data_IF_478312805777
#
_entry.id   IF_478312805777
#
_cell.length_a   1.000
_cell.length_b   1.000
_cell.length_c   1.000
_cell.angle_alpha   90.00
_cell.angle_beta   90.00
_cell.angle_gamma   90.00
#
_symmetry.space_group_name_H-M   'P 1'
#
loop_
_entity.id
_entity.type
_entity.pdbx_description
1 polymer ?
#
# COMPACT_ATOMS: atom_id res chain seq x y z
N UNK A 1 -11.64 23.28 -19.43
CA UNK A 1 -10.88 22.35 -19.90
C UNK A 1 -9.84 23.21 -20.87
N UNK A 2 -8.21 22.13 -20.66
CA UNK A 2 -7.26 22.61 -21.30
C UNK A 2 -7.42 22.46 -23.13
N UNK A 3 -6.82 23.32 -23.68
CA UNK A 3 -6.82 23.02 -25.46
C UNK A 3 -5.52 22.31 -25.79
N UNK A 4 -5.55 22.08 -26.78
CA UNK A 4 -4.50 21.79 -27.51
C UNK A 4 -4.02 22.93 -28.59
N UNK A 5 -2.91 23.18 -28.99
CA UNK A 5 -2.65 24.24 -30.17
C UNK A 5 -3.41 24.22 -31.62
N UNK A 6 -4.86 23.31 -31.88
CA UNK A 6 -5.33 22.91 -32.51
C UNK A 6 -6.44 23.18 -32.11
N UNK A 7 -6.87 23.80 -30.42
CA UNK A 7 -7.75 23.87 -30.27
C UNK A 7 -8.92 23.16 -29.87
N UNK A 8 -8.22 21.65 -29.91
CA UNK A 8 -8.96 20.24 -29.11
C UNK A 8 -9.07 20.35 -27.70
N UNK A 9 -9.72 19.61 -27.56
CA UNK A 9 -9.48 18.67 -25.85
C UNK A 9 -8.31 18.81 -25.59
N UNK A 10 -7.53 18.43 -24.62
CA UNK A 10 -6.52 17.84 -24.29
C UNK A 10 -6.98 16.57 -23.39
N UNK A 11 -6.52 14.88 -23.44
CA UNK A 11 -6.98 14.20 -22.94
C UNK A 11 -5.47 13.75 -21.87
N UNK A 12 -5.83 13.62 -20.67
CA UNK A 12 -4.97 13.26 -19.72
C UNK A 12 -4.52 11.72 -20.18
N UNK A 13 -3.19 11.84 -19.85
CA UNK A 13 -2.82 10.36 -19.49
C UNK A 13 -1.64 10.16 -18.94
N UNK A 14 -1.19 8.87 -18.69
CA UNK A 14 0.09 8.46 -17.47
C UNK A 14 0.97 7.73 -18.71
N UNK A 15 2.34 7.52 -17.72
CA UNK A 15 3.28 6.42 -18.23
C UNK A 15 2.99 4.62 -17.92
N UNK A 16 3.10 4.17 -18.74
CA UNK A 16 3.13 2.75 -18.05
C UNK A 16 4.20 2.02 -18.86
N UNK A 17 5.55 1.72 -17.60
CA UNK A 17 6.86 1.79 -18.38
C UNK A 17 7.57 2.76 -19.59
N UNK A 18 7.91 2.25 -20.75
CA UNK A 18 8.28 3.08 -21.96
C UNK A 18 6.89 3.76 -22.54
N UNK A 19 5.35 3.43 -22.24
CA UNK A 19 4.69 3.76 -23.13
C UNK A 19 3.78 5.03 -22.04
N UNK A 20 3.22 5.53 -23.12
CA UNK A 20 2.03 6.68 -22.90
C UNK A 20 0.84 6.17 -23.43
N UNK A 21 -0.10 6.17 -21.96
CA UNK A 21 -1.25 5.23 -22.18
C UNK A 21 -2.13 6.89 -21.76
N UNK A 22 -3.18 7.00 -23.20
CA UNK A 22 -3.78 8.42 -23.07
C UNK A 22 -5.59 8.14 -22.56
N UNK A 23 -6.00 8.56 -21.82
CA UNK A 23 -7.42 8.31 -21.56
C UNK A 23 -8.25 9.16 -22.24
N UNK A 24 -8.72 8.60 -23.42
CA UNK A 24 -9.28 9.27 -24.57
C UNK A 24 -10.72 9.57 -24.55
N UNK A 25 -11.35 9.46 -23.17
CA UNK A 25 -12.70 9.23 -23.16
C UNK A 25 -13.27 10.39 -21.77
N UNK A 26 -11.61 10.90 -21.36
CA UNK A 26 -11.57 12.14 -20.44
C UNK A 26 -11.19 13.28 -21.23
N UNK A 27 -11.12 14.52 -20.33
CA UNK A 27 -10.54 15.41 -20.65
C UNK A 27 -9.74 16.05 -19.63
N UNK A 28 -8.86 16.73 -20.08
CA UNK A 28 -8.06 17.61 -19.04
C UNK A 28 -8.81 18.52 -18.45
N UNK A 29 -9.37 19.04 -17.05
CA UNK A 29 -9.63 20.09 -16.41
C UNK A 29 -8.80 20.98 -16.04
N UNK A 30 -8.78 22.20 -16.25
CA UNK A 30 -7.87 23.62 -16.16
C UNK A 30 -8.14 24.22 -14.55
N UNK A 31 -7.87 22.67 -14.00
CA UNK A 31 -8.17 23.29 -12.44
C UNK A 31 -7.04 24.39 -11.86
N UNK A 32 -6.07 24.92 -12.85
CA UNK A 32 -4.73 25.64 -12.27
C UNK A 32 -5.00 27.22 -12.71
N UNK A 33 -5.17 26.87 -14.70
CA UNK A 33 -5.24 28.38 -14.93
C UNK A 33 -6.12 28.83 -15.69
N UNK A 34 -7.59 28.23 -15.05
CA UNK A 34 -8.99 28.55 -15.72
C UNK A 34 -8.97 29.95 -15.25
N UNK A 35 -10.13 30.82 -16.11
CA UNK A 35 -10.09 32.16 -15.43
C UNK A 35 -11.28 32.44 -14.93
N UNK A 36 -12.02 31.13 -14.39
CA UNK A 36 -13.28 30.98 -13.68
C UNK A 36 -13.01 29.49 -12.42
N UNK A 37 -11.15 29.97 -12.19
CA UNK A 37 -10.93 28.67 -11.18
C UNK A 37 -11.75 28.66 -9.82
N UNK A 38 -12.13 29.79 -9.22
CA UNK A 38 -12.89 29.98 -8.01
C UNK A 38 -14.06 29.45 -8.19
N UNK A 39 -14.58 29.61 -8.97
CA UNK A 39 -16.39 28.72 -9.33
C UNK A 39 -15.94 27.29 -9.59
N UNK A 40 -14.91 26.90 -10.38
CA UNK A 40 -15.18 25.84 -10.64
C UNK A 40 -14.08 24.96 -9.24
N UNK A 41 -13.42 25.43 -8.36
CA UNK A 41 -13.15 24.83 -7.27
C UNK A 41 -14.44 24.65 -6.23
N UNK A 42 -15.52 26.08 -6.46
CA UNK A 42 -16.77 25.53 -5.20
C UNK A 42 -17.38 24.61 -6.10
N UNK A 43 -17.37 24.42 -7.23
CA UNK A 43 -18.16 22.97 -7.68
C UNK A 43 -17.38 21.90 -7.34
N UNK A 44 -16.47 21.50 -7.24
CA UNK A 44 -15.84 20.30 -6.58
C UNK A 44 -16.27 20.66 -5.24
N UNK A 45 -16.14 21.77 -4.48
CA UNK A 45 -16.47 21.67 -3.05
C UNK A 45 -17.68 21.38 -2.84
N UNK A 46 -18.86 21.70 -3.64
CA UNK A 46 -20.14 21.02 -3.00
C UNK A 46 -20.33 19.99 -3.89
N UNK A 47 -19.99 19.14 -4.80
CA UNK A 47 -19.88 18.34 -4.69
C UNK A 47 -19.48 16.91 -4.40
N UNK A 48 -18.39 17.43 -3.89
CA UNK A 48 -17.93 16.54 -2.21
C UNK A 48 -18.66 16.82 -1.12
N UNK A 49 -18.86 18.25 -0.85
CA UNK A 49 -20.12 18.22 0.26
C UNK A 49 -21.45 17.69 -0.04
N UNK A 50 -21.56 17.64 -1.35
CA UNK A 50 -23.01 16.80 -1.63
C UNK A 50 -23.04 15.19 -1.16
N UNK A 51 -21.78 14.34 -1.33
CA UNK A 51 -21.67 13.22 -1.01
C UNK A 51 -21.55 12.86 0.37
N UNK A 52 -20.60 14.12 0.78
CA UNK A 52 -20.62 13.86 2.58
C UNK A 52 -21.53 13.78 3.15
N UNK A 53 -22.49 14.78 3.23
CA UNK A 53 -23.74 14.78 3.65
C UNK A 53 -25.07 13.53 3.28
N UNK A 54 -24.77 12.73 2.03
CA UNK A 54 -25.23 11.63 1.95
C UNK A 54 -24.82 10.66 3.44
N UNK A 55 -23.56 10.82 3.26
CA UNK A 55 -22.86 10.16 4.45
C UNK A 55 -21.89 9.15 3.82
N UNK A 56 -21.29 9.52 2.88
CA UNK A 56 -20.26 9.41 2.06
C UNK A 56 -18.94 10.04 3.57
N UNK A 57 -17.98 9.09 4.38
CA UNK A 57 -16.89 9.61 5.19
C UNK A 57 -15.57 8.85 4.80
N UNK A 58 -15.31 8.98 3.36
CA UNK A 58 -14.03 8.54 2.52
C UNK A 58 -13.90 9.16 0.80
N UNK A 59 -13.12 9.48 0.48
CA UNK A 59 -12.88 9.66 -0.97
C UNK A 59 -11.29 9.43 -1.44
N UNK A 60 -11.36 8.30 -2.16
CA UNK A 60 -9.93 8.22 -3.22
C UNK A 60 -10.32 8.88 -4.19
N UNK A 61 -9.15 9.64 -4.31
CA UNK A 61 -8.82 10.85 -5.34
C UNK A 61 -8.21 9.94 -6.47
N UNK A 62 -8.55 9.90 -7.41
CA UNK A 62 -8.27 9.18 -8.25
C UNK A 62 -6.60 9.70 -8.96
N UNK A 63 -5.62 9.79 -9.80
CA UNK A 63 -4.34 9.96 -10.09
C UNK A 63 -4.48 11.74 -10.02
N UNK A 64 -4.43 11.44 -8.85
CA UNK A 64 -5.02 12.34 -7.58
C UNK A 64 -3.52 13.81 -7.88
N UNK A 65 -2.07 13.27 -8.16
CA UNK A 65 -0.80 14.07 -8.87
C UNK A 65 -1.40 14.78 -10.42
N UNK A 66 -2.83 14.23 -10.70
CA UNK A 66 -3.00 15.10 -12.12
C UNK A 66 -3.70 17.13 -11.90
N UNK A 67 -3.70 16.62 -10.45
CA UNK A 67 -4.84 17.86 -10.04
C UNK A 67 -4.21 18.85 -8.72
N UNK A 68 -3.68 20.04 -8.88
CA UNK A 68 -3.21 21.21 -8.42
C UNK A 68 -3.07 20.69 -7.00
N UNK A 69 -2.15 20.68 -6.11
CA UNK A 69 -2.19 20.67 -4.43
C UNK A 69 -2.65 21.49 -3.95
N UNK A 70 -2.92 22.76 -4.34
CA UNK A 70 -4.05 23.44 -3.32
C UNK A 70 -5.13 24.02 -3.52
N UNK A 71 -5.44 22.95 -4.90
CA UNK A 71 -7.09 22.61 -5.05
C UNK A 71 -7.37 21.05 -4.20
N UNK A 72 -6.40 20.41 -3.85
CA UNK A 72 -6.41 19.54 -2.75
C UNK A 72 -6.56 19.80 -1.36
N UNK A 73 -5.65 20.67 -1.08
CA UNK A 73 -5.84 21.44 0.11
C UNK A 73 -6.85 21.96 0.60
N UNK A 74 -7.53 22.97 -0.72
CA UNK A 74 -9.17 23.77 0.03
C UNK A 74 -9.83 22.43 -0.25
N UNK A 75 -10.11 21.65 -0.92
CA UNK A 75 -11.22 20.74 -0.77
C UNK A 75 -11.10 19.65 0.75
N UNK A 76 -10.07 19.49 0.98
CA UNK A 76 -9.68 18.65 1.79
C UNK A 76 -10.05 19.62 3.79
N UNK A 77 -9.52 20.71 3.46
CA UNK A 77 -9.57 21.61 4.37
C UNK A 77 -11.37 22.05 4.99
N UNK A 78 -12.10 22.45 3.53
CA UNK A 78 -13.26 22.98 3.76
C UNK A 78 -14.50 21.75 4.09
N UNK A 79 -14.01 20.29 3.31
CA UNK A 79 -14.74 19.51 3.83
C UNK A 79 -14.48 19.32 5.53
N UNK A 80 -13.19 18.80 6.03
CA UNK A 80 -13.13 18.50 6.88
C UNK A 80 -13.83 20.28 8.08
N UNK A 81 -14.29 21.14 7.63
CA UNK A 81 -14.55 21.79 8.85
C UNK A 81 -16.31 21.38 8.84
N UNK A 82 -16.66 21.21 7.77
CA UNK A 82 -18.09 20.84 7.71
C UNK A 82 -18.43 19.22 8.20
N UNK A 83 -17.15 18.17 7.64
CA UNK A 83 -17.53 17.09 7.70
C UNK A 83 -15.82 16.51 8.38
N UNK A 84 -16.18 16.70 9.89
CA UNK A 84 -14.38 16.06 10.43
C UNK A 84 -14.24 14.67 10.15
N UNK A 85 -15.16 13.68 10.52
CA UNK A 85 -15.20 12.22 10.31
C UNK A 85 -14.89 11.70 8.79
N UNK A 86 -14.25 13.07 7.65
CA UNK A 86 -14.48 12.78 6.53
C UNK A 86 -12.64 12.53 6.12
N UNK A 87 -12.03 11.12 5.69
CA UNK A 87 -10.82 11.25 5.07
C UNK A 87 -10.62 11.22 3.69
N UNK A 88 -9.75 11.26 3.29
CA UNK A 88 -8.87 11.21 1.90
C UNK A 88 -7.78 10.32 1.41
N UNK A 89 -7.89 9.36 0.32
CA UNK A 89 -6.68 8.96 0.23
C UNK A 89 -6.67 9.18 -1.27
N UNK A 90 -4.84 9.85 -1.66
CA UNK A 90 -4.54 9.72 -2.91
C UNK A 90 -3.95 8.31 -3.79
N UNK A 91 -4.75 8.52 -4.72
CA UNK A 91 -3.89 7.93 -5.99
C UNK A 91 -2.71 8.44 -6.42
N UNK A 92 -1.90 7.18 -6.80
CA UNK A 92 -0.47 8.06 -6.76
C UNK A 92 0.41 7.57 -7.60
N UNK A 93 -0.66 5.91 -8.42
CA UNK A 93 0.16 4.84 -9.15
C UNK A 93 0.93 5.90 -10.37
N UNK A 94 2.22 5.18 -11.01
CA UNK A 94 2.49 5.43 -11.82
C UNK A 94 3.20 7.04 -12.35
N UNK A 95 3.17 8.12 -11.04
CA UNK A 95 3.54 9.19 -11.07
C UNK A 95 5.15 9.22 -10.56
N UNK A 96 5.87 10.57 -11.32
CA UNK A 96 7.01 10.49 -10.41
C UNK A 96 6.66 10.83 -9.44
N UNK A 97 8.28 9.99 -8.67
CA UNK A 97 8.40 9.95 -6.79
C UNK A 97 7.67 11.57 -5.97
N UNK A 98 8.69 12.54 -7.03
CA UNK A 98 8.23 13.97 -6.31
C UNK A 98 6.92 14.58 -6.32
N UNK A 99 5.41 14.22 -7.52
CA UNK A 99 4.35 14.36 -7.16
C UNK A 99 3.88 13.48 -6.10
N UNK A 100 4.44 12.18 -5.75
CA UNK A 100 4.01 11.64 -4.39
C UNK A 100 4.09 12.29 -3.18
N UNK A 101 5.52 12.71 -2.93
CA UNK A 101 6.11 13.82 -2.37
C UNK A 101 5.16 14.60 -2.13
N UNK A 102 4.62 15.65 -3.44
CA UNK A 102 4.01 17.27 -3.29
C UNK A 102 2.30 16.26 -2.70
N UNK A 103 2.00 15.41 -3.10
CA UNK A 103 0.47 14.97 -2.44
C UNK A 103 0.90 15.32 -1.22
N UNK A 104 1.66 14.10 -0.54
CA UNK A 104 1.61 13.60 0.60
C UNK A 104 1.55 15.34 1.99
N UNK A 105 1.85 16.54 1.15
CA UNK A 105 2.14 17.79 2.05
C UNK A 105 0.63 18.20 1.42
N UNK A 106 -0.27 17.60 0.82
CA UNK A 106 -1.44 18.59 0.35
C UNK A 106 -2.34 18.29 1.53
N UNK A 107 -2.44 17.50 2.43
CA UNK A 107 -3.26 17.46 3.51
C UNK A 107 -4.37 15.71 3.04
N UNK A 108 -4.01 15.11 2.59
CA UNK A 108 -4.48 14.27 2.46
C UNK A 108 -4.12 12.77 4.05
N UNK A 109 -5.41 11.99 4.18
CA UNK A 109 -5.24 11.16 5.04
C UNK A 109 -4.24 10.07 5.56
N UNK A 110 -4.42 9.27 3.82
CA UNK A 110 -3.23 8.70 3.16
C UNK A 110 -3.04 8.67 1.79
N UNK A 111 -1.99 7.72 1.51
CA UNK A 111 -1.64 7.95 -0.15
C UNK A 111 -1.30 6.67 -0.29
N UNK A 112 -1.50 6.22 -1.66
CA UNK A 112 -1.32 4.95 -2.10
C UNK A 112 0.45 4.80 -2.70
N UNK A 113 0.74 3.75 -2.36
CA UNK A 113 2.70 3.69 -2.14
C UNK A 113 3.23 2.51 -3.43
N UNK A 114 4.47 2.75 -3.62
CA UNK A 114 4.58 1.87 -4.75
C UNK A 114 5.28 0.25 -4.40
N UNK A 115 5.13 0.47 -3.15
CA UNK A 115 6.03 -0.93 -2.60
C UNK A 115 5.25 -2.05 -3.11
N UNK A 116 4.21 -2.43 -3.57
CA UNK A 116 3.91 -3.93 -5.03
C UNK A 116 5.18 -4.24 -5.33
N UNK A 117 5.81 -3.39 -6.51
CA UNK A 117 6.63 -3.52 -7.59
C UNK A 117 8.48 -3.73 -6.45
N UNK A 118 8.32 -3.72 -5.50
CA UNK A 118 9.68 -4.18 -4.84
C UNK A 118 9.78 -5.22 -4.83
N UNK A 119 11.45 -5.73 -5.38
CA UNK A 119 11.71 -7.08 -5.49
C UNK A 119 12.42 -7.31 -4.12
N UNK A 120 11.99 -7.11 -3.29
CA UNK A 120 13.14 -7.22 -1.81
C UNK A 120 14.53 -6.62 -1.55
N UNK A 121 15.14 -6.75 -3.02
CA UNK A 121 16.67 -6.15 -2.49
C UNK A 121 16.82 -4.75 -3.00
N UNK A 122 16.59 -4.47 -3.68
CA UNK A 122 16.42 -2.55 -3.89
C UNK A 122 16.49 -1.99 -2.99
N UNK A 123 17.05 -0.59 -2.76
CA UNK A 123 17.17 0.09 -1.23
C UNK A 123 16.08 1.24 -1.70
N UNK A 124 15.34 1.62 -3.13
CA UNK A 124 14.26 2.52 -3.38
C UNK A 124 13.35 2.48 -2.82
N UNK A 125 12.64 1.33 -2.21
CA UNK A 125 11.26 1.38 -1.65
C UNK A 125 11.01 1.95 -0.16
N UNK A 126 12.61 1.30 0.24
CA UNK A 126 12.76 1.98 1.81
C UNK A 126 13.02 3.37 1.98
N UNK A 127 14.03 3.91 0.72
CA UNK A 127 14.23 5.04 0.77
C UNK A 127 12.80 6.37 0.04
N UNK A 128 12.14 5.52 -0.18
CA UNK A 128 10.97 6.35 -0.90
C UNK A 128 10.12 6.52 0.94
N UNK A 129 9.99 5.06 1.31
CA UNK A 129 9.17 5.55 2.64
C UNK A 129 9.48 6.26 3.56
N UNK A 130 11.18 6.10 3.79
CA UNK A 130 11.64 7.46 4.47
C UNK A 130 11.17 8.73 4.44
N UNK A 131 10.92 9.08 3.20
CA UNK A 131 10.56 10.58 2.72
C UNK A 131 9.21 10.80 3.10
N UNK A 132 8.40 10.14 2.84
CA UNK A 132 6.82 9.98 2.91
C UNK A 132 6.18 9.99 4.18
N UNK A 133 6.53 8.77 5.46
CA UNK A 133 6.20 8.42 6.29
C UNK A 133 5.88 9.42 7.07
N UNK A 134 6.95 10.55 7.42
CA UNK A 134 7.01 11.67 8.30
C UNK A 134 5.68 12.61 8.18
N UNK A 135 5.04 12.16 6.54
CA UNK A 135 3.86 13.41 6.08
C UNK A 135 3.03 12.85 5.92
N UNK A 136 2.58 11.64 5.43
CA UNK A 136 1.13 11.32 5.60
C UNK A 136 1.46 9.64 5.43
N UNK A 137 0.09 8.89 6.34
CA UNK A 137 0.16 7.40 6.44
C UNK A 137 -0.07 7.02 4.86
N UNK A 138 0.39 5.60 4.43
CA UNK A 138 0.29 5.16 3.15
C UNK A 138 -0.43 3.52 3.36
N UNK A 139 -1.10 3.26 2.19
CA UNK A 139 -1.75 1.99 2.02
C UNK A 139 -0.96 1.53 0.86
N UNK A 140 -0.24 -0.02 1.25
CA UNK A 140 0.27 -0.87 0.61
C UNK A 140 -0.73 -1.67 -0.20
N UNK A 141 -0.34 -2.20 -1.23
CA UNK A 141 -1.31 -3.00 -1.61
C UNK A 141 -1.10 -4.22 -2.86
N UNK A 142 -0.95 -5.55 -2.69
CA UNK A 142 -0.26 -6.28 -3.13
C UNK A 142 -0.56 -6.83 -5.02
N UNK A 143 -1.75 -6.02 -5.54
CA UNK A 143 -2.40 -5.58 -6.48
C UNK A 143 -3.65 -4.83 -5.99
N UNK A 144 -3.77 -4.24 -7.46
CA UNK A 144 -5.03 -3.48 -7.69
C UNK A 144 -5.52 -3.87 -8.98
N UNK A 145 -7.02 -2.86 -9.33
CA UNK A 145 -7.93 -3.24 -10.25
C UNK A 145 -6.82 -3.00 -11.63
N UNK A 146 -6.06 -1.70 -11.46
CA UNK A 146 -5.09 -1.23 -12.59
C UNK A 146 -3.71 -2.37 -12.61
N UNK A 147 -3.50 -2.95 -12.07
CA UNK A 147 -2.78 -3.82 -12.29
C UNK A 147 -2.58 -5.00 -12.77
N UNK A 148 -1.85 -6.08 -13.14
CA UNK A 148 -2.25 -7.68 -13.48
C UNK A 148 -2.48 -8.25 -12.13
N UNK A 149 -3.74 -9.54 -11.85
CA UNK A 149 -3.56 -10.00 -10.87
C UNK A 149 -2.72 -10.61 -10.19
N UNK A 150 -2.48 -10.36 -8.99
CA UNK A 150 -0.86 -11.34 -8.77
C UNK A 150 -0.74 -12.45 -8.83
N UNK A 151 -1.67 -13.48 -8.58
CA UNK A 151 -1.92 -15.22 -8.88
C UNK A 151 -1.62 -14.79 -9.92
N UNK A 152 -1.53 -14.51 -11.30
CA UNK A 152 -1.21 -14.28 -12.54
C UNK A 152 0.06 -14.16 -12.64
N UNK A 153 0.76 -12.63 -11.93
CA UNK A 153 2.22 -12.48 -12.13
C UNK A 153 2.89 -13.92 -11.60
N UNK A 154 2.63 -14.29 -10.16
CA UNK A 154 3.21 -15.35 -9.40
C UNK A 154 3.14 -16.87 -10.32
N UNK A 155 2.11 -17.08 -11.18
CA UNK A 155 2.13 -18.26 -11.87
C UNK A 155 1.13 -19.23 -11.11
N UNK A 156 0.56 -18.39 -10.14
CA UNK A 156 -0.39 -19.55 -9.20
C UNK A 156 0.67 -20.27 -8.26
N UNK A 157 1.29 -19.29 -7.24
CA UNK A 157 1.79 -19.59 -6.32
C UNK A 157 1.53 -19.05 -5.03
N UNK A 158 0.43 -19.41 -4.37
CA UNK A 158 -0.35 -18.77 -3.18
C UNK A 158 0.60 -18.96 -2.31
N UNK A 159 1.94 -19.34 -2.12
CA UNK A 159 2.08 -18.83 -0.80
C UNK A 159 3.04 -17.82 -1.02
N UNK A 160 3.34 -17.23 -2.26
CA UNK A 160 3.95 -16.21 -2.24
C UNK A 160 2.76 -14.81 -2.72
N UNK A 161 1.58 -15.51 -2.87
CA UNK A 161 0.60 -14.38 -3.01
C UNK A 161 0.27 -13.96 -1.51
N UNK A 162 1.15 -15.25 -0.33
CA UNK A 162 0.25 -15.09 1.39
C UNK A 162 1.67 -14.12 1.40
N UNK A 163 2.80 -14.69 1.58
CA UNK A 163 3.78 -13.62 1.43
C UNK A 163 3.70 -12.00 1.01
N UNK A 164 3.17 -11.85 -0.10
CA UNK A 164 3.20 -10.46 -0.93
C UNK A 164 1.66 -9.78 0.44
N UNK A 165 0.74 -10.39 0.59
CA UNK A 165 0.12 -10.24 1.01
C UNK A 165 0.51 -9.41 2.44
N UNK A 166 0.91 -10.35 3.49
CA UNK A 166 1.54 -10.06 4.65
C UNK A 166 2.30 -8.93 4.47
N UNK A 167 3.11 -8.53 3.56
CA UNK A 167 4.32 -7.74 3.02
C UNK A 167 4.06 -6.63 3.55
N UNK A 168 2.49 -6.46 2.39
CA UNK A 168 1.97 -5.01 1.99
C UNK A 168 0.93 -4.70 3.73
N UNK A 169 0.65 -5.78 4.52
CA UNK A 169 -0.55 -5.27 5.43
C UNK A 169 0.51 -5.01 6.96
N UNK A 170 1.61 -5.45 6.61
CA UNK A 170 2.81 -5.32 8.31
C UNK A 170 3.66 -3.86 7.70
N UNK A 171 3.92 -3.48 5.87
CA UNK A 171 4.59 -2.70 5.85
C UNK A 171 3.98 -1.36 6.12
N UNK A 172 3.14 -0.86 5.60
CA UNK A 172 2.03 0.47 5.83
C UNK A 172 0.93 0.09 6.73
N UNK A 173 0.34 1.47 6.96
CA UNK A 173 -0.80 1.70 7.81
C UNK A 173 -1.85 1.27 7.51
N UNK A 174 -2.30 1.57 6.24
CA UNK A 174 -3.23 0.59 5.28
C UNK A 174 -3.10 -0.24 4.73
N UNK A 175 -3.69 -1.29 4.36
CA UNK A 175 -3.52 -2.25 3.16
C UNK A 175 -5.11 -2.58 2.41
N UNK A 176 -4.97 -2.72 1.00
CA UNK A 176 -6.08 -2.56 0.15
C UNK A 176 -5.79 -3.91 -0.47
N UNK A 177 -7.02 -4.80 -1.24
CA UNK A 177 -6.90 -5.99 -1.80
C UNK A 177 -8.25 -5.50 -2.71
N UNK A 178 -8.57 -6.01 -4.01
CA UNK A 178 -9.55 -5.86 -4.66
C UNK A 178 -10.25 -7.52 -4.54
N UNK A 179 -11.55 -7.38 -5.07
CA UNK A 179 -12.04 -8.90 -4.98
C UNK A 179 -11.88 -9.17 -5.63
N UNK A 180 -11.85 -10.98 -5.05
CA UNK A 180 -11.30 -12.53 -5.80
C UNK A 180 -9.61 -12.30 -5.79
N UNK A 181 -8.90 -11.21 -4.70
CA UNK A 181 -8.02 -11.78 -4.55
C UNK A 181 -7.39 -13.34 -3.45
N UNK A 182 -8.63 -13.04 -1.99
CA UNK A 182 -8.45 -13.86 -1.62
C UNK A 182 -9.08 -15.28 -2.20
N UNK A 183 -9.23 -15.30 -3.27
CA UNK A 183 -9.36 -16.44 -4.05
C UNK A 183 -8.73 -16.94 -5.03
N UNK A 184 -7.29 -16.33 -5.49
CA UNK A 184 -6.98 -16.02 -6.41
C UNK A 184 -7.00 -16.12 -7.42
N UNK A 185 -7.97 -15.35 -8.11
CA UNK A 185 -8.85 -15.06 -9.02
C UNK A 185 -7.60 -14.73 -10.29
N UNK A 186 -7.73 -14.19 -11.52
CA UNK A 186 -6.23 -14.40 -12.71
C UNK A 186 -6.96 -13.26 -13.49
N UNK A 187 -8.11 -13.14 -13.66
CA UNK A 187 -8.67 -12.84 -14.66
C UNK A 187 -8.64 -10.91 -14.40
N UNK A 188 -7.56 -10.15 -15.15
CA UNK A 188 -8.05 -8.62 -14.44
C UNK A 188 -9.04 -8.19 -14.61
N UNK A 189 -9.17 -7.51 -13.17
CA UNK A 189 -10.38 -6.86 -13.23
C UNK A 189 -10.40 -5.39 -13.64
N UNK A 190 -11.44 -5.65 -14.77
CA UNK A 190 -11.72 -4.23 -15.38
C UNK A 190 -13.11 -3.42 -14.60
N UNK A 191 -12.87 -1.98 -14.46
CA UNK A 191 -13.55 -1.29 -13.76
C UNK A 191 -15.30 -0.95 -14.15
N UNK A 192 -15.19 -1.17 -16.12
CA UNK A 192 -15.67 -1.13 -16.57
C UNK A 192 -17.37 -2.07 -17.24
N UNK A 193 -15.88 -3.74 -17.84
CA UNK A 193 -16.53 -4.17 -18.50
C UNK A 193 -16.69 -5.55 -17.57
N UNK A 194 -15.81 -5.52 -16.43
CA UNK A 194 -15.84 -6.81 -15.46
C UNK A 194 -17.58 -7.04 -14.69
N UNK A 195 -18.21 -8.13 -15.35
CA UNK A 195 -19.78 -8.32 -14.65
C UNK A 195 -19.92 -9.52 -13.73
N UNK A 196 -20.47 -9.47 -13.07
CA UNK A 196 -21.24 -10.89 -12.27
C UNK A 196 -20.57 -12.01 -12.87
N UNK A 197 -21.20 -12.44 -13.92
CA UNK A 197 -20.44 -13.64 -14.94
C UNK A 197 -19.33 -13.86 -15.04
N UNK A 198 -18.36 -12.88 -14.94
CA UNK A 198 -16.96 -12.98 -14.80
C UNK A 198 -16.03 -13.32 -13.80
N UNK A 199 -16.91 -13.97 -12.46
CA UNK A 199 -16.46 -14.49 -11.16
C UNK A 199 -15.88 -15.92 -11.62
N UNK A 200 -14.49 -16.22 -11.16
CA UNK A 200 -14.32 -17.26 -11.70
C UNK A 200 -14.29 -18.53 -10.69
N UNK A 201 -13.69 -19.56 -10.82
CA UNK A 201 -13.48 -20.43 -9.95
C UNK A 201 -12.48 -20.33 -8.77
N UNK A 202 -12.34 -20.23 -7.88
CA UNK A 202 -11.38 -20.02 -7.19
C UNK A 202 -10.51 -21.31 -6.65
N UNK A 203 -8.99 -20.84 -6.84
CA UNK A 203 -7.96 -21.34 -7.15
C UNK A 203 -7.85 -22.13 -5.98
N UNK A 204 -7.89 -21.46 -4.24
CA UNK A 204 -7.84 -21.52 -3.67
C UNK A 204 -8.89 -20.76 -2.72
N UNK A 205 -8.57 -20.64 -1.18
CA UNK A 205 -9.53 -19.91 0.08
C UNK A 205 -8.16 -19.64 0.53
N UNK A 206 -7.55 -18.27 0.92
CA UNK A 206 -6.68 -17.52 2.14
C UNK A 206 -7.45 -16.64 2.85
N UNK A 207 -8.55 -16.84 3.02
CA UNK A 207 -9.53 -15.80 3.97
C UNK A 207 -9.27 -15.96 5.35
N UNK A 208 -8.82 -17.11 5.78
CA UNK A 208 -7.99 -16.90 7.21
C UNK A 208 -7.06 -16.73 7.40
N UNK A 209 -6.09 -17.03 6.49
CA UNK A 209 -4.77 -16.12 6.56
C UNK A 209 -4.85 -14.50 6.41
N UNK A 210 -5.80 -14.08 5.48
CA UNK A 210 -5.92 -12.90 5.62
C UNK A 210 -5.98 -12.34 6.71
N UNK A 211 -7.48 -13.34 7.29
CA UNK A 211 -8.46 -12.59 8.90
C UNK A 211 -6.93 -12.77 9.97
N UNK A 212 -6.02 -14.03 10.34
CA UNK A 212 -5.06 -13.70 10.58
C UNK A 212 -4.28 -12.33 10.63
N UNK A 213 -3.91 -12.69 9.48
CA UNK A 213 -3.01 -11.00 9.49
C UNK A 213 -3.48 -9.80 9.61
N UNK A 214 -4.71 -9.70 9.74
CA UNK A 214 -5.63 -8.28 9.86
C UNK A 214 -5.52 -8.47 10.93
N UNK A 215 -5.97 -9.39 11.70
CA UNK A 215 -6.66 -9.40 13.05
C UNK A 215 -4.42 -8.96 14.09
N UNK A 216 -3.62 -9.35 13.61
CA UNK A 216 -2.41 -9.31 14.17
C UNK A 216 -2.45 -7.62 14.05
N UNK A 217 -2.64 -7.23 12.40
CA UNK A 217 -2.37 -5.61 12.22
C UNK A 217 -3.05 -5.62 13.66
N UNK A 218 -4.41 -5.39 13.91
CA UNK A 218 -5.53 -4.79 15.07
C UNK A 218 -4.87 -4.90 15.99
N UNK A 219 -4.27 -5.68 16.47
CA UNK A 219 -3.50 -6.11 17.62
C UNK A 219 -2.33 -5.14 18.21
N UNK A 220 -1.87 -4.67 17.01
CA UNK A 220 -0.21 -4.27 17.22
C UNK A 220 -0.41 -2.98 16.78
N UNK A 221 -0.24 -1.67 17.71
CA UNK A 221 0.08 -0.52 17.16
C UNK A 221 1.23 -0.10 16.00
N UNK A 222 2.29 -1.30 16.25
CA UNK A 222 3.73 -0.55 15.04
C UNK A 222 2.75 -1.31 13.48
N UNK A 223 1.58 -1.87 13.26
CA UNK A 223 1.55 -1.92 12.17
C UNK A 223 0.26 -0.94 11.33
N UNK A 224 -0.23 -0.33 12.05
CA UNK A 224 -1.30 0.43 11.79
C UNK A 224 -0.79 2.21 11.93
N UNK A 225 0.82 2.00 12.13
CA UNK A 225 1.17 3.81 12.34
C UNK A 225 2.30 3.55 11.16
N UNK A 226 2.58 4.64 10.59
CA UNK A 226 4.23 4.78 9.85
C UNK A 226 5.27 5.14 10.71
N UNK A 227 5.76 4.12 10.94
CA UNK A 227 7.05 4.33 12.33
C UNK A 227 8.34 3.82 11.66
N UNK A 228 9.70 4.32 11.92
CA UNK A 228 10.64 4.00 11.59
C UNK A 228 11.07 2.50 10.63
N UNK A 229 11.35 2.01 9.53
CA UNK A 229 11.47 0.89 8.94
C UNK A 229 12.94 0.95 9.08
N UNK A 230 13.96 -0.23 9.18
CA UNK A 230 15.23 -0.52 9.06
C UNK A 230 15.04 -2.30 8.54
N UNK A 231 16.35 -2.49 7.09
CA UNK A 231 16.56 -3.93 7.03
C UNK A 231 17.85 -3.83 7.93
N UNK A 232 17.48 -5.31 8.71
CA UNK A 232 18.46 -6.30 9.06
C UNK A 232 19.35 -7.02 8.13
N UNK A 233 20.30 -7.54 9.08
CA UNK A 233 21.37 -8.06 7.95
C UNK A 233 20.66 -9.45 8.67
N UNK A 234 20.37 -10.56 7.54
CA UNK A 234 19.59 -11.77 7.98
C UNK A 234 20.75 -13.33 7.83
N UNK A 235 21.61 -12.36 7.43
CA UNK A 235 22.83 -13.76 7.22
C UNK A 235 22.85 -14.49 5.87
N UNK A 236 21.66 -14.21 5.35
CA UNK A 236 21.35 -15.08 4.09
C UNK A 236 20.96 -14.31 2.76
N UNK A 237 21.19 -14.09 1.94
CA UNK A 237 20.50 -13.23 0.66
C UNK A 237 19.30 -13.26 -0.13
N UNK A 238 18.62 -14.64 0.53
CA UNK A 238 17.55 -14.52 0.24
C UNK A 238 16.52 -14.71 1.21
N UNK A 239 16.47 -14.20 2.29
CA UNK A 239 15.90 -13.97 3.40
C UNK A 239 15.90 -12.47 3.94
N UNK A 240 15.05 -11.32 3.69
CA UNK A 240 14.85 -10.55 3.97
C UNK A 240 14.28 -10.33 5.21
N UNK A 241 15.11 -9.10 6.64
CA UNK A 241 14.71 -9.18 7.55
C UNK A 241 13.87 -7.56 7.63
N UNK A 242 13.28 -6.93 7.90
CA UNK A 242 12.85 -5.46 8.13
C UNK A 242 12.46 -5.59 9.92
N UNK A 243 13.10 -4.58 10.28
CA UNK A 243 12.44 -3.94 11.80
C UNK A 243 11.45 -2.32 11.47
N UNK A 244 10.67 -3.14 11.98
CA UNK A 244 9.37 -1.79 12.12
C UNK A 244 9.08 -1.18 13.36
N UNK A 245 9.00 0.12 13.95
CA UNK A 245 8.74 0.15 15.07
C UNK A 245 7.72 1.46 15.23
N UNK A 246 6.89 1.45 16.42
CA UNK A 246 6.03 2.13 16.43
C UNK A 246 6.66 3.90 16.54
N UNK A 247 5.79 4.80 16.40
CA UNK A 247 6.81 6.13 16.46
C UNK A 247 7.27 6.49 17.61
N UNK A 248 6.16 6.07 18.96
CA UNK A 248 6.84 6.17 19.87
C UNK A 248 7.95 5.17 20.29
N UNK A 249 8.74 4.23 19.45
CA UNK A 249 9.65 2.94 19.73
C UNK A 249 9.50 2.20 20.87
N UNK A 250 8.16 2.24 21.43
CA UNK A 250 7.92 0.94 22.53
C UNK A 250 7.22 -0.03 22.03
N UNK A 251 6.70 -0.04 20.73
CA UNK A 251 6.75 -1.61 19.91
C UNK A 251 7.43 -1.54 18.87
N UNK A 252 8.08 -2.70 18.97
CA UNK A 252 8.70 -2.97 17.48
C UNK A 252 8.26 -4.40 17.19
N UNK A 253 8.41 -4.80 15.70
CA UNK A 253 8.20 -5.71 14.74
C UNK A 253 9.43 -6.25 14.21
N UNK A 254 9.34 -7.39 13.72
CA UNK A 254 10.95 -8.39 12.94
C UNK A 254 10.18 -8.95 12.40
N UNK A 255 10.30 -8.33 10.95
CA UNK A 255 9.53 -9.25 10.03
C UNK A 255 10.72 -9.33 8.95
N UNK A 256 10.24 -11.18 8.94
CA UNK A 256 11.67 -12.20 8.21
C UNK A 256 10.63 -12.44 6.56
N UNK A 257 11.13 -12.79 5.85
CA UNK A 257 10.28 -13.09 4.90
C UNK A 257 11.31 -14.10 3.83
N UNK A 258 11.21 -15.17 3.78
CA UNK A 258 11.85 -16.22 2.73
C UNK A 258 11.42 -15.60 0.91
N UNK A 259 12.05 -14.87 0.37
CA UNK A 259 11.86 -14.40 -0.80
C UNK A 259 12.02 -15.55 -2.01
N UNK A 260 12.82 -16.31 -1.35
CA UNK A 260 12.81 -17.91 -2.22
C UNK A 260 11.53 -18.81 -2.50
N UNK A 261 10.88 -18.94 -3.67
CA UNK A 261 9.79 -19.39 -4.38
C UNK A 261 9.64 -21.43 -3.70
N UNK A 262 10.83 -21.45 -3.85
CA UNK A 262 11.12 -23.04 -4.17
C UNK A 262 11.90 -23.56 -3.24
N UNK A 263 12.82 -22.67 -2.17
CA UNK A 263 13.47 -23.95 -1.28
C UNK A 263 13.51 -23.17 -0.06
N UNK A 264 13.33 -23.98 1.05
CA UNK A 264 13.51 -23.55 2.84
C UNK A 264 15.28 -23.17 3.07
N UNK A 265 14.80 -21.49 3.69
CA UNK A 265 15.69 -20.66 4.02
C UNK A 265 16.03 -21.12 5.03
N UNK A 266 17.61 -20.88 5.44
CA UNK A 266 18.02 -20.77 6.98
C UNK A 266 18.32 -19.31 7.37
N UNK A 267 18.07 -19.06 8.30
CA UNK A 267 18.38 -17.54 8.89
C UNK A 267 18.51 -17.66 10.34
N UNK A 268 19.79 -16.35 10.85
CA UNK A 268 20.32 -16.26 11.78
C UNK A 268 19.76 -15.31 13.02
N UNK A 269 18.35 -15.96 13.43
CA UNK A 269 17.47 -14.88 14.35
C UNK A 269 18.35 -14.27 15.64
N UNK A 270 19.58 -14.87 15.88
CA UNK A 270 20.76 -14.99 16.50
C UNK A 270 20.96 -13.47 16.55
N UNK A 271 20.95 -12.85 15.17
CA UNK A 271 21.90 -11.46 14.64
C UNK A 271 20.74 -10.49 14.60
N UNK A 272 19.29 -10.61 14.64
CA UNK A 272 18.36 -9.91 14.68
C UNK A 272 17.75 -9.76 16.00
N UNK A 273 18.62 -10.47 16.90
CA UNK A 273 17.55 -10.34 18.59
C UNK A 273 17.78 -8.97 19.66
N UNK A 274 19.38 -8.79 18.77
CA UNK A 274 19.45 -6.96 19.59
C UNK A 274 18.48 -6.20 19.47
N UNK A 275 17.59 -5.91 18.54
CA UNK A 275 16.49 -5.02 17.76
C UNK A 275 15.47 -5.14 19.00
N UNK A 276 15.45 -6.14 19.74
CA UNK A 276 14.58 -6.13 20.96
C UNK A 276 15.00 -6.07 22.71
N UNK A 277 16.37 -5.30 21.94
CA UNK A 277 17.02 -4.73 23.30
C UNK A 277 16.05 -3.75 24.63
N UNK A 278 16.12 -4.11 25.81
CA UNK A 278 15.43 -3.60 26.68
C UNK A 278 13.45 -3.83 26.61
N UNK A 279 13.06 -4.70 25.63
CA UNK A 279 12.03 -4.47 25.75
C UNK A 279 11.27 -6.28 26.63
N UNK A 280 10.06 -6.11 27.19
CA UNK A 280 9.54 -6.74 28.44
C UNK A 280 8.99 -8.34 27.73
N UNK A 281 8.52 -8.05 26.51
CA UNK A 281 7.79 -9.01 26.13
C UNK A 281 7.91 -8.99 24.89
N UNK A 282 8.56 -10.56 24.50
CA UNK A 282 9.01 -10.76 23.16
C UNK A 282 8.02 -11.79 22.19
N UNK A 283 7.56 -11.89 21.63
CA UNK A 283 6.57 -12.94 21.08
C UNK A 283 6.68 -13.29 19.52
N UNK A 284 6.45 -14.57 19.47
CA UNK A 284 6.67 -14.96 17.88
C UNK A 284 4.98 -14.69 17.59
N UNK A 285 4.79 -14.16 16.73
CA UNK A 285 3.05 -14.00 15.91
C UNK A 285 2.39 -14.38 14.64
N UNK A 286 3.82 -15.33 14.08
CA UNK A 286 3.94 -15.22 12.52
C UNK A 286 2.07 -15.75 12.18
N UNK A 287 1.86 -15.18 10.83
CA UNK A 287 0.10 -15.98 10.79
C UNK A 287 0.21 -17.11 10.33
N UNK A 288 1.07 -17.91 10.09
CA UNK A 288 1.40 -19.37 9.80
C UNK A 288 1.77 -20.29 10.73
N UNK A 289 1.77 -19.93 12.30
CA UNK A 289 2.03 -20.49 13.26
C UNK A 289 3.51 -20.08 13.23
N UNK A 290 4.31 -19.82 14.86
CA UNK A 290 5.05 -19.87 15.42
C UNK A 290 6.43 -20.72 14.74
N UNK A 291 7.66 -20.27 14.57
CA UNK A 291 9.23 -21.21 14.17
C UNK A 291 9.17 -22.56 15.20
N UNK A 292 9.23 -23.32 14.42
CA UNK A 292 9.16 -24.90 15.74
C UNK A 292 10.06 -24.86 16.50
N UNK A 293 11.31 -24.07 16.20
CA UNK A 293 12.82 -23.94 17.14
C UNK A 293 13.06 -22.61 17.68
N UNK A 294 12.00 -21.49 17.97
CA UNK A 294 12.23 -20.02 18.58
C UNK A 294 11.79 -20.56 20.32
N UNK A 295 12.97 -20.93 21.17
CA UNK A 295 12.91 -20.56 22.63
C UNK A 295 14.18 -19.64 22.82
N UNK A 296 14.82 -19.80 21.75
CA UNK A 296 16.45 -19.20 22.02
C UNK A 296 16.49 -17.99 20.92
N UNK A 297 16.25 -17.80 19.90
CA UNK A 297 16.09 -17.41 18.75
C UNK A 297 17.67 -17.29 17.84
N UNK A 298 17.92 -18.40 17.86
CA UNK A 298 19.43 -18.88 17.85
C UNK A 298 19.76 -19.39 15.90
N UNK A 299 18.49 -19.76 15.40
CA UNK A 299 18.47 -20.11 13.63
C UNK A 299 16.97 -20.52 13.47
N UNK A 300 16.26 -20.37 12.40
CA UNK A 300 15.00 -20.33 12.25
C UNK A 300 15.12 -21.02 10.70
N UNK A 301 14.22 -21.90 10.56
CA UNK A 301 14.48 -22.46 9.07
C UNK A 301 12.74 -21.71 8.70
N UNK A 302 13.32 -20.97 7.14
CA UNK A 302 11.78 -20.41 6.73
C UNK A 302 11.67 -21.72 5.37
N UNK A 303 9.94 -21.91 5.36
CA UNK A 303 9.53 -22.68 4.37
C UNK A 303 10.06 -21.93 2.52
N UNK A 304 9.65 -21.94 1.75
CA UNK A 304 9.79 -21.33 0.53
C UNK A 304 8.43 -20.16 0.45
N UNK A 305 9.06 -19.18 0.22
CA UNK A 305 7.84 -17.79 0.61
C UNK A 305 7.26 -17.75 1.97
N UNK A 306 8.00 -18.27 3.18
CA UNK A 306 7.66 -18.02 4.56
C UNK A 306 7.43 -16.56 5.08
N UNK A 307 6.85 -16.49 5.63
CA UNK A 307 6.58 -14.97 6.62
C UNK A 307 6.43 -15.25 8.08
N UNK A 308 7.64 -14.61 8.75
CA UNK A 308 7.72 -14.54 10.02
C UNK A 308 7.61 -12.98 10.50
N UNK A 309 6.80 -13.16 11.93
CA UNK A 309 6.52 -12.17 12.41
C UNK A 309 6.73 -11.85 13.87
N UNK A 310 7.86 -11.08 14.77
CA UNK A 310 8.07 -11.49 15.78
C UNK A 310 7.97 -9.69 16.13
N UNK A 311 6.88 -9.50 17.56
CA UNK A 311 7.09 -8.83 18.08
C UNK A 311 7.32 -8.44 19.59
N UNK A 312 7.66 -7.19 19.93
CA UNK A 312 8.28 -6.88 20.83
C UNK A 312 7.59 -5.53 21.91
N UNK A 313 7.29 -5.70 23.07
CA UNK A 313 6.75 -4.54 23.55
C UNK A 313 6.81 -4.47 25.10
#
# INVERSE_FOLDING_TARGET
YKRGADGEPLHPSAKDGDNKVTWGDLVEVDNANSPDRERLWRYWLRLAEHYAALGFRGFRCDAAYKVPGDLWRFLIERIKQSHPGTFFVAESLGCPFEDTVRLARAGFDFILNSSKWWDFTAPWCLEQYRQTAPLVPSISFPESHDTERLATELHGDQAAVKLRYAFSAFFSAGVMVPIGFEYGFRQRLDVVTTQPQDWETAQWDISEFITGVNRLKSEHRVFNEEGPIERVESGNAKVVALVKSSRDGKEKALLVFNIDRQRTQSCQLMRMGHVFAGMSRVRDVSPEGPLQHAPDFQSGQLKPSGVHVIVGG
#
